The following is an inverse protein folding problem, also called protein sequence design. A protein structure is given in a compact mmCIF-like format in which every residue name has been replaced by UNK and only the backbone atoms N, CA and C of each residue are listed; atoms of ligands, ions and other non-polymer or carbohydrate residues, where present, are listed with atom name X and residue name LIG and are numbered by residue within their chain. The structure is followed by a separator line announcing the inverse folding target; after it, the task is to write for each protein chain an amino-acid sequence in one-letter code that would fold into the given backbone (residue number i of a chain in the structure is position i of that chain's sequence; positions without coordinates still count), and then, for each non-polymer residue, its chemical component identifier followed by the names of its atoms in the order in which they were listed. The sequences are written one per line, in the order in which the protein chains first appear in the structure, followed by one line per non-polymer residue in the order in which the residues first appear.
data_IF_072643101921
#
_entry.id   IF_072643101921
#
_cell.length_a   1.000
_cell.length_b   1.000
_cell.length_c   1.000
_cell.angle_alpha   90.00
_cell.angle_beta   90.00
_cell.angle_gamma   90.00
#
_symmetry.space_group_name_H-M   'P 1'
#
loop_
_entity.id
_entity.type
_entity.pdbx_description
1 polymer ?
#
# COMPACT_ATOMS: atom_id res chain seq x y z
N UNK A 1 20.51 -30.29 17.84
CA UNK A 1 20.70 -29.30 16.91
C UNK A 1 21.57 -30.08 15.38
N UNK A 2 21.40 -29.05 14.24
CA UNK A 2 21.72 -29.77 13.43
C UNK A 2 23.73 -30.39 13.07
N UNK A 3 24.22 -29.43 13.88
CA UNK A 3 25.52 -29.80 14.19
C UNK A 3 25.38 -30.83 15.25
N UNK A 4 24.83 -31.52 16.48
CA UNK A 4 24.66 -32.33 17.19
C UNK A 4 24.31 -33.59 16.67
N UNK A 5 23.99 -33.50 15.64
CA UNK A 5 23.34 -35.10 14.33
C UNK A 5 24.39 -35.53 13.79
N UNK A 6 25.13 -34.28 13.21
CA UNK A 6 26.26 -34.46 12.41
C UNK A 6 27.63 -34.99 13.27
N UNK A 7 27.32 -34.69 14.21
CA UNK A 7 28.41 -35.33 15.12
C UNK A 7 27.62 -36.60 15.88
N UNK A 8 26.75 -37.03 15.73
CA UNK A 8 26.11 -38.16 16.23
C UNK A 8 26.76 -39.54 15.47
N UNK A 9 26.62 -40.58 15.87
CA UNK A 9 27.26 -41.92 15.08
C UNK A 9 25.86 -42.20 14.03
N UNK A 10 26.46 -42.39 12.54
CA UNK A 10 25.88 -43.11 11.63
C UNK A 10 24.59 -43.47 12.24
N UNK A 11 23.67 -43.77 11.31
CA UNK A 11 22.04 -44.27 11.20
C UNK A 11 22.70 -45.75 10.77
N UNK A 12 21.85 -47.29 11.56
CA UNK A 12 22.19 -48.39 10.85
C UNK A 12 22.23 -48.19 9.53
N UNK A 13 22.61 -48.95 8.92
CA UNK A 13 22.24 -49.29 7.40
C UNK A 13 21.22 -50.22 7.04
N UNK A 14 20.44 -50.73 8.30
CA UNK A 14 19.51 -51.01 8.70
C UNK A 14 17.75 -50.28 8.73
N UNK A 15 18.49 -48.68 9.03
CA UNK A 15 17.51 -47.99 9.71
C UNK A 15 16.54 -48.15 8.48
N UNK A 16 15.19 -48.31 8.42
CA UNK A 16 14.05 -47.67 7.89
C UNK A 16 13.88 -46.39 7.81
N UNK A 17 13.88 -45.73 6.21
CA UNK A 17 13.37 -43.81 6.48
C UNK A 17 11.73 -43.80 5.98
N UNK A 18 11.69 -43.13 6.38
CA UNK A 18 10.08 -42.84 6.15
C UNK A 18 10.34 -41.21 5.24
N UNK A 19 10.01 -41.04 3.86
CA UNK A 19 9.94 -40.21 3.30
C UNK A 19 9.66 -38.97 3.35
N UNK A 20 8.90 -39.02 4.16
CA UNK A 20 7.89 -37.87 4.77
C UNK A 20 8.26 -37.32 6.24
N UNK A 21 9.28 -37.93 6.74
CA UNK A 21 9.54 -38.08 8.21
C UNK A 21 10.55 -37.58 8.64
N UNK A 22 11.83 -37.54 7.73
CA UNK A 22 13.33 -37.55 7.50
C UNK A 22 13.63 -35.89 6.84
N UNK A 23 15.07 -35.60 7.84
CA UNK A 23 15.69 -34.40 7.55
C UNK A 23 16.85 -34.69 7.19
N UNK A 24 17.90 -33.97 6.16
CA UNK A 24 18.81 -33.82 5.44
C UNK A 24 19.82 -32.78 6.00
N UNK A 25 20.93 -33.38 7.48
CA UNK A 25 21.43 -31.87 7.86
C UNK A 25 22.90 -32.21 6.84
N UNK A 26 23.52 -31.25 6.40
CA UNK A 26 24.21 -30.56 5.59
C UNK A 26 25.20 -29.45 6.20
N UNK A 27 26.49 -29.91 6.49
CA UNK A 27 27.48 -28.61 6.87
C UNK A 27 28.10 -28.34 5.80
N UNK A 28 28.49 -27.32 4.98
CA UNK A 28 29.38 -26.78 4.64
C UNK A 28 30.46 -25.85 5.65
N UNK A 29 31.93 -26.14 5.58
CA UNK A 29 32.89 -25.37 6.22
C UNK A 29 33.69 -24.95 5.31
N UNK A 30 33.63 -23.58 4.58
CA UNK A 30 34.91 -23.14 3.83
C UNK A 30 35.27 -21.71 4.20
N UNK A 31 36.86 -22.06 4.22
CA UNK A 31 37.57 -20.78 4.89
C UNK A 31 37.48 -19.16 4.05
N UNK A 32 36.97 -18.15 4.99
CA UNK A 32 37.12 -17.20 4.66
C UNK A 32 38.38 -16.68 4.52
N UNK A 33 38.33 -15.83 3.55
CA UNK A 33 39.58 -15.02 3.42
C UNK A 33 39.75 -13.38 3.39
N UNK A 34 38.32 -13.34 3.82
CA UNK A 34 38.34 -11.54 4.56
C UNK A 34 36.25 -11.77 4.50
N UNK A 35 36.70 -10.50 5.80
CA UNK A 35 35.57 -10.29 6.45
C UNK A 35 34.77 -9.80 5.61
N UNK A 36 35.33 -8.92 3.81
CA UNK A 36 33.79 -8.52 2.97
C UNK A 36 34.14 -9.71 1.93
N UNK A 37 34.18 -10.87 1.92
CA UNK A 37 33.70 -11.70 1.29
C UNK A 37 32.00 -12.19 1.01
N UNK A 38 32.00 -12.34 -0.33
CA UNK A 38 30.13 -12.37 -0.82
C UNK A 38 30.19 -14.00 -0.72
N UNK A 39 29.10 -14.09 0.15
CA UNK A 39 28.31 -15.46 -0.12
C UNK A 39 26.99 -14.80 -0.75
N UNK A 40 26.58 -16.12 -1.76
CA UNK A 40 25.72 -16.75 -2.51
C UNK A 40 25.14 -18.30 -2.95
N UNK A 41 24.41 -18.77 -2.50
CA UNK A 41 23.74 -19.82 -2.78
C UNK A 41 22.70 -20.06 -3.42
N UNK A 42 23.13 -21.45 -4.68
CA UNK A 42 22.14 -21.76 -5.52
C UNK A 42 21.63 -22.99 -4.82
N UNK A 43 20.97 -23.51 -4.26
CA UNK A 43 20.57 -24.61 -3.36
C UNK A 43 20.03 -26.24 -3.80
N UNK A 44 19.58 -25.66 -5.34
CA UNK A 44 18.69 -26.75 -6.25
C UNK A 44 18.22 -27.91 -5.89
N UNK A 45 17.84 -27.65 -4.54
CA UNK A 45 17.32 -29.11 -3.92
C UNK A 45 16.09 -29.15 -3.88
N UNK A 46 15.08 -28.35 -4.61
CA UNK A 46 13.83 -28.65 -5.31
C UNK A 46 13.45 -29.94 -6.12
N UNK A 47 14.58 -30.69 -6.68
CA UNK A 47 14.47 -32.06 -7.27
C UNK A 47 14.38 -33.33 -6.43
N UNK A 48 14.68 -33.12 -5.00
CA UNK A 48 14.43 -34.14 -4.07
C UNK A 48 13.19 -34.66 -3.46
N UNK A 49 12.35 -33.75 -3.70
CA UNK A 49 10.87 -34.41 -3.66
C UNK A 49 9.69 -33.26 -3.59
N UNK A 50 8.84 -33.36 -4.02
CA UNK A 50 7.78 -33.13 -4.10
C UNK A 50 7.27 -31.34 -3.67
N UNK A 51 7.92 -31.34 -2.18
CA UNK A 51 7.98 -30.18 -1.89
C UNK A 51 8.97 -30.53 -0.45
N UNK A 52 9.87 -29.39 -1.32
CA UNK A 52 11.02 -29.28 -0.48
C UNK A 52 11.47 -28.09 0.22
N UNK A 53 11.62 -28.08 1.91
CA UNK A 53 11.63 -26.94 2.33
C UNK A 53 13.25 -27.22 3.25
N UNK A 54 13.76 -26.02 2.93
CA UNK A 54 15.13 -25.90 3.33
C UNK A 54 15.43 -24.57 4.04
N UNK A 55 15.72 -25.24 4.87
CA UNK A 55 16.65 -23.98 6.13
C UNK A 55 17.91 -23.63 5.83
N UNK A 56 18.64 -22.67 6.11
CA UNK A 56 19.73 -22.42 6.17
C UNK A 56 20.11 -21.72 7.13
N UNK A 57 21.09 -21.61 8.10
CA UNK A 57 21.65 -20.52 8.97
C UNK A 57 22.72 -20.45 8.48
N UNK A 58 22.81 -18.93 8.26
CA UNK A 58 24.58 -18.12 8.13
C UNK A 58 25.02 -18.12 9.49
N UNK A 59 26.17 -18.22 9.86
CA UNK A 59 26.73 -17.81 11.24
C UNK A 59 27.94 -17.16 10.42
N UNK A 60 27.49 -15.60 11.17
CA UNK A 60 28.24 -14.64 10.94
C UNK A 60 30.14 -14.60 11.84
N UNK A 61 31.18 -14.03 11.27
CA UNK A 61 32.32 -13.61 12.02
C UNK A 61 31.85 -12.99 13.32
N UNK A 62 30.78 -12.47 13.97
CA UNK A 62 30.24 -12.07 15.04
C UNK A 62 29.51 -12.58 15.88
N UNK A 63 28.98 -13.94 15.29
CA UNK A 63 28.33 -15.08 16.20
C UNK A 63 26.85 -14.86 15.64
N UNK A 64 26.13 -13.72 14.92
CA UNK A 64 25.17 -13.48 14.19
C UNK A 64 24.76 -14.28 13.53
N UNK A 65 23.60 -15.26 13.53
CA UNK A 65 22.58 -15.90 13.01
C UNK A 65 21.72 -15.89 12.06
N UNK A 66 21.53 -15.70 10.71
CA UNK A 66 21.19 -14.93 10.04
C UNK A 66 19.85 -16.36 9.41
N UNK A 67 19.09 -16.55 9.93
CA UNK A 67 17.99 -17.77 9.41
C UNK A 67 17.46 -17.64 8.06
N UNK A 68 17.61 -18.66 6.82
CA UNK A 68 16.70 -18.38 5.93
C UNK A 68 16.02 -19.90 5.92
N UNK A 69 14.46 -19.46 4.99
CA UNK A 69 14.03 -20.78 4.99
C UNK A 69 13.38 -20.49 3.61
N UNK A 70 13.44 -21.77 2.54
CA UNK A 70 12.83 -21.73 1.67
C UNK A 70 12.19 -22.66 1.18
N UNK A 71 11.19 -22.45 -0.01
CA UNK A 71 10.30 -23.54 -0.64
C UNK A 71 10.48 -23.08 -1.59
N UNK A 72 10.92 -25.06 -1.80
CA UNK A 72 11.18 -25.09 -3.58
C UNK A 72 12.70 -24.96 -4.00
N UNK A 73 12.98 -24.12 -5.42
CA UNK A 73 14.10 -23.87 -5.67
C UNK A 73 14.03 -22.02 -5.60
N UNK A 74 15.32 -21.23 -4.54
CA UNK A 74 14.81 -20.27 -4.42
C UNK A 74 15.86 -19.18 -5.44
N UNK A 75 16.77 -20.18 -6.61
CA UNK A 75 17.32 -19.75 -7.04
C UNK A 75 18.81 -19.07 -6.80
N UNK A 76 19.44 -18.17 -7.45
CA UNK A 76 20.82 -17.28 -6.53
C UNK A 76 20.56 -16.47 -5.49
N UNK A 77 20.30 -16.91 -4.79
CA UNK A 77 20.32 -16.30 -2.85
C UNK A 77 21.32 -15.72 -2.71
N UNK A 78 21.58 -14.34 -2.19
CA UNK A 78 22.52 -13.71 -1.71
C UNK A 78 22.65 -13.35 -0.07
N UNK A 79 23.37 -14.27 0.63
CA UNK A 79 23.34 -14.37 2.08
C UNK A 79 23.67 -12.84 2.45
N UNK A 80 24.66 -12.19 2.07
CA UNK A 80 25.08 -10.96 2.47
C UNK A 80 24.73 -9.77 1.43
N UNK A 81 23.42 -9.45 0.97
CA UNK A 81 23.08 -8.77 0.09
C UNK A 81 23.63 -7.13 0.29
N UNK A 82 24.58 -5.89 -0.43
CA UNK A 82 24.63 -5.02 -0.99
C UNK A 82 22.64 -3.99 -0.51
N UNK A 83 23.46 -2.54 -0.05
CA UNK A 83 21.86 -2.16 -0.24
C UNK A 83 21.40 -1.57 -1.61
N UNK A 84 21.95 -1.63 -3.02
CA UNK A 84 21.29 -1.48 -4.10
C UNK A 84 21.12 -2.95 -4.37
N UNK A 85 21.33 -4.04 -4.10
CA UNK A 85 21.20 -5.76 -4.27
C UNK A 85 19.96 -5.58 -3.85
N UNK A 86 19.87 -4.95 -2.56
CA UNK A 86 18.46 -5.59 -1.89
C UNK A 86 17.25 -4.73 -2.11
N UNK A 87 17.80 -3.38 -2.76
CA UNK A 87 16.83 -2.72 -3.23
C UNK A 87 16.18 -2.75 -4.68
N UNK A 88 17.25 -3.61 -5.41
CA UNK A 88 16.59 -3.70 -6.67
C UNK A 88 15.69 -5.23 -7.21
N UNK A 89 16.39 -5.98 -5.80
CA UNK A 89 15.42 -7.07 -5.48
C UNK A 89 13.90 -6.84 -5.05
N UNK A 90 13.88 -5.60 -4.10
CA UNK A 90 12.40 -5.34 -4.07
C UNK A 90 11.60 -4.39 -4.70
N UNK A 91 12.13 -4.17 -5.35
CA UNK A 91 11.63 -3.02 -6.78
C UNK A 91 10.88 -3.93 -7.11
N UNK A 92 11.83 -5.29 -7.60
CA UNK A 92 11.42 -5.87 -8.50
C UNK A 92 10.09 -7.06 -8.10
N UNK A 93 10.53 -7.19 -6.40
CA UNK A 93 9.27 -8.11 -5.70
C UNK A 93 7.82 -7.42 -5.39
N UNK A 94 8.19 -5.64 -5.74
CA UNK A 94 7.02 -4.91 -5.38
C UNK A 94 6.43 -4.64 -6.72
N UNK A 95 6.81 -4.73 -7.96
CA UNK A 95 6.53 -4.85 -8.97
C UNK A 95 5.63 -6.07 -9.31
N UNK A 96 5.65 -7.02 -9.33
CA UNK A 96 5.67 -7.95 -9.61
C UNK A 96 4.51 -8.37 -8.77
N UNK A 97 4.82 -8.09 -7.42
CA UNK A 97 3.18 -8.01 -6.43
C UNK A 97 1.80 -7.56 -7.01
N UNK A 98 1.66 -6.12 -7.46
CA UNK A 98 1.00 -6.03 -7.99
C UNK A 98 0.20 -6.21 -8.96
N UNK A 99 0.99 -7.02 -10.55
CA UNK A 99 0.58 -7.84 -11.29
C UNK A 99 0.15 -9.03 -10.84
N UNK A 100 0.25 -9.78 -10.00
CA UNK A 100 0.13 -11.14 -9.53
C UNK A 100 -1.11 -10.91 -8.46
N UNK A 101 -0.96 -9.76 -7.51
CA UNK A 101 -2.06 -9.77 -6.67
C UNK A 101 -3.56 -8.96 -7.54
N UNK A 102 -4.40 -10.13 -7.71
CA UNK A 102 -5.64 -9.76 -8.64
C UNK A 102 -6.67 -8.75 -7.63
N UNK A 103 -6.74 -8.87 -6.40
CA UNK A 103 -7.25 -7.72 -5.54
C UNK A 103 -6.98 -6.33 -6.02
N UNK A 104 -5.68 -6.63 -5.92
CA UNK A 104 -4.82 -5.10 -5.97
C UNK A 104 -5.30 -4.74 -7.25
N UNK A 105 -5.26 -5.55 -8.51
CA UNK A 105 -5.79 -5.27 -9.88
C UNK A 105 -7.33 -4.99 -10.30
N UNK A 106 -8.21 -5.67 -9.62
CA UNK A 106 -9.47 -5.29 -9.28
C UNK A 106 -9.64 -4.19 -8.54
N UNK A 107 -8.89 -3.69 -7.30
CA UNK A 107 -9.27 -2.44 -6.73
C UNK A 107 -8.67 -1.09 -8.10
N UNK A 108 -7.75 -1.32 -8.72
CA UNK A 108 -7.38 -0.31 -9.42
C UNK A 108 -8.27 0.03 -10.50
N UNK A 109 -8.80 -1.33 -11.21
CA UNK A 109 -9.36 -1.22 -11.80
C UNK A 109 -11.09 -0.42 -11.49
N UNK A 110 -11.22 -0.68 -10.60
CA UNK A 110 -12.80 -0.19 -10.34
C UNK A 110 -11.86 1.59 -9.82
N UNK A 111 -11.00 2.03 -9.18
CA UNK A 111 -10.52 3.12 -9.48
C UNK A 111 -10.95 3.69 -10.88
N UNK A 112 -9.97 3.01 -11.70
CA UNK A 112 -9.86 3.77 -13.07
C UNK A 112 -11.82 3.92 -14.26
N UNK A 113 -12.40 3.04 -13.65
CA UNK A 113 -13.69 2.89 -14.42
C UNK A 113 -14.52 4.47 -14.66
N UNK A 114 -14.46 5.08 -13.66
CA UNK A 114 -15.35 6.06 -13.82
C UNK A 114 -14.54 7.36 -14.20
N UNK A 115 -12.90 7.54 -13.81
CA UNK A 115 -12.03 8.46 -14.09
C UNK A 115 -10.90 8.19 -14.51
N UNK A 116 -11.07 8.25 -16.11
CA UNK A 116 -9.89 7.46 -17.11
C UNK A 116 -9.24 8.93 -17.34
N UNK A 117 -8.64 9.90 -16.86
CA UNK A 117 -7.53 10.59 -16.96
C UNK A 117 -5.99 10.35 -15.67
N UNK A 118 -5.06 9.94 -16.09
CA UNK A 118 -3.87 10.10 -15.37
C UNK A 118 -4.02 11.03 -14.03
N UNK A 119 -4.06 12.00 -14.31
CA UNK A 119 -3.81 13.55 -13.95
C UNK A 119 -4.75 13.48 -12.23
N UNK A 120 -5.92 12.59 -12.41
CA UNK A 120 -6.97 12.60 -11.43
C UNK A 120 -6.82 11.45 -10.39
N UNK A 121 -6.18 10.09 -11.34
CA UNK A 121 -5.65 9.05 -10.76
C UNK A 121 -4.67 9.26 -9.90
N UNK A 122 -3.43 9.87 -10.20
CA UNK A 122 -2.43 9.90 -9.27
C UNK A 122 -2.35 10.47 -7.78
N UNK A 123 -3.44 11.23 -7.29
CA UNK A 123 -3.65 11.47 -5.87
C UNK A 123 -3.72 10.48 -5.22
N UNK A 124 -5.14 9.80 -6.05
CA UNK A 124 -5.72 8.83 -5.59
C UNK A 124 -4.39 7.13 -5.39
N UNK A 125 -3.84 7.16 -6.45
CA UNK A 125 -2.81 6.21 -6.09
C UNK A 125 -1.54 6.28 -5.10
N UNK A 126 -1.40 7.65 -5.60
CA UNK A 126 -0.16 7.81 -4.50
C UNK A 126 -0.59 7.94 -2.69
N UNK A 127 -1.92 8.26 -2.42
CA UNK A 127 -2.54 7.95 -1.20
C UNK A 127 -2.78 6.54 -1.30
N UNK A 128 -3.00 5.99 -1.61
CA UNK A 128 -3.08 4.12 -1.40
C UNK A 128 -2.02 3.81 -1.20
N UNK A 129 -0.98 4.16 -1.59
CA UNK A 129 0.69 3.77 -1.95
C UNK A 129 0.80 4.31 -0.21
N UNK A 130 0.93 5.56 0.07
CA UNK A 130 1.19 5.81 1.39
C UNK A 130 1.03 5.27 2.11
N UNK A 131 -0.37 5.10 2.53
CA UNK A 131 -1.51 4.28 3.71
C UNK A 131 -0.88 2.69 3.70
N UNK A 132 -0.94 2.15 2.30
CA UNK A 132 -0.43 0.70 2.28
C UNK A 132 1.52 0.89 2.86
N UNK A 133 2.17 1.81 2.44
CA UNK A 133 3.69 1.64 3.25
C UNK A 133 3.38 2.31 4.54
N UNK A 134 2.63 2.78 5.17
CA UNK A 134 2.45 3.30 6.58
C UNK A 134 1.97 1.29 7.36
N UNK A 135 1.69 1.01 6.80
CA UNK A 135 0.62 -0.42 7.44
C UNK A 135 1.81 -1.73 6.77
N UNK A 136 2.28 -1.28 5.82
CA UNK A 136 3.32 -2.81 5.82
C UNK A 136 5.01 -2.20 6.56
N UNK A 137 4.88 -1.20 6.94
CA UNK A 137 5.89 -0.78 8.16
C UNK A 137 5.80 -0.88 9.41
N UNK A 138 4.88 -0.59 9.47
CA UNK A 138 4.42 -1.25 11.25
C UNK A 138 4.37 -2.45 11.09
N UNK A 139 3.87 -3.60 10.49
CA UNK A 139 4.12 -5.04 10.56
C UNK A 139 5.33 -5.29 10.04
N UNK A 140 6.03 -4.73 9.62
CA UNK A 140 7.77 -5.10 9.34
C UNK A 140 8.37 -5.12 10.70
N UNK A 141 8.03 -3.78 11.70
CA UNK A 141 8.35 -3.42 12.89
C UNK A 141 7.69 -4.55 14.20
N UNK A 142 6.95 -5.39 13.29
CA UNK A 142 5.79 -6.37 14.40
C UNK A 142 4.84 -5.21 15.33
N UNK A 143 4.62 -4.44 15.04
CA UNK A 143 3.69 -3.56 15.22
C UNK A 143 2.20 -3.53 14.75
N UNK A 144 1.83 -4.91 13.90
CA UNK A 144 0.84 -5.53 13.46
C UNK A 144 0.03 -6.21 14.46
N UNK A 145 -1.12 -6.70 15.05
CA UNK A 145 -2.14 -7.47 15.56
C UNK A 145 -1.39 -9.14 15.10
N UNK A 146 -0.75 -9.86 15.86
CA UNK A 146 -0.61 -11.48 16.17
C UNK A 146 -1.17 -12.46 16.50
N UNK A 147 -2.97 -11.98 16.40
CA UNK A 147 -3.51 -12.79 16.50
C UNK A 147 -4.21 -14.11 15.23
N UNK A 148 -4.84 -14.92 15.65
CA UNK A 148 -4.92 -16.34 14.13
C UNK A 148 -5.79 -15.65 13.26
N UNK A 149 -6.65 -14.42 13.99
CA UNK A 149 -8.02 -13.88 13.39
C UNK A 149 -7.94 -13.19 12.02
N UNK A 150 -6.70 -12.14 12.67
CA UNK A 150 -6.24 -11.10 11.76
C UNK A 150 -6.10 -10.92 10.36
N UNK A 151 -5.39 -11.90 10.06
CA UNK A 151 -5.50 -11.99 8.47
C UNK A 151 -6.35 -12.47 7.72
N UNK A 152 -7.38 -13.27 8.06
CA UNK A 152 -8.51 -13.54 7.39
C UNK A 152 -9.40 -12.15 7.83
N UNK A 153 -9.31 -11.60 9.02
CA UNK A 153 -10.31 -10.17 8.72
C UNK A 153 -9.36 -9.50 7.43
N UNK A 154 -8.18 -9.06 7.64
CA UNK A 154 -7.47 -8.07 6.55
C UNK A 154 -8.34 -8.42 5.36
N UNK A 155 -7.90 -9.68 4.79
CA UNK A 155 -8.13 -10.62 3.35
C UNK A 155 -9.87 -10.55 3.35
N UNK A 156 -10.57 -10.24 4.32
CA UNK A 156 -12.37 -9.84 3.67
C UNK A 156 -12.42 -8.71 3.71
N UNK A 157 -11.66 -7.55 4.59
CA UNK A 157 -11.62 -6.19 4.35
C UNK A 157 -11.09 -5.97 3.06
N UNK A 158 -10.15 -6.45 2.72
CA UNK A 158 -9.85 -6.14 1.29
C UNK A 158 -10.86 -5.96 -0.03
N UNK A 159 -11.71 -7.82 0.06
CA UNK A 159 -12.37 -8.13 -0.75
C UNK A 159 -13.71 -7.01 -0.62
N UNK A 160 -14.25 -6.82 0.89
CA UNK A 160 -15.42 -5.63 0.84
C UNK A 160 -14.74 -4.09 0.80
N UNK A 161 -13.60 -3.90 0.05
CA UNK A 161 -13.08 -2.50 -0.17
C UNK A 161 -13.40 -2.35 -1.73
N UNK A 162 -13.28 -3.65 -2.33
CA UNK A 162 -13.68 -3.62 -4.00
C UNK A 162 -15.25 -3.61 -4.17
N UNK A 163 -16.07 -4.41 -3.37
CA UNK A 163 -17.15 -4.48 -3.96
C UNK A 163 -17.74 -2.98 -3.68
N UNK A 164 -17.70 -2.13 -2.20
CA UNK A 164 -17.61 -0.94 -2.12
C UNK A 164 -17.05 0.07 -3.19
N UNK A 165 -15.89 0.22 -3.17
CA UNK A 165 -15.36 0.69 -4.64
C UNK A 165 -16.52 0.22 -5.60
N UNK A 166 -17.00 -0.51 -6.08
CA UNK A 166 -17.82 -0.98 -6.90
C UNK A 166 -19.19 -0.75 -7.77
N UNK A 167 -19.85 -0.51 -5.88
CA UNK A 167 -21.03 -0.22 -5.46
C UNK A 167 -21.03 1.14 -6.19
N UNK A 168 -19.79 1.97 -5.86
CA UNK A 168 -19.59 3.06 -5.79
C UNK A 168 -19.80 4.24 -6.63
N UNK A 169 -19.26 3.33 -7.81
CA UNK A 169 -19.35 3.15 -9.65
C UNK A 169 -20.50 3.32 -9.94
N UNK A 170 -21.44 2.39 -9.08
CA UNK A 170 -22.62 2.15 -9.59
C UNK A 170 -24.00 3.23 -9.34
N UNK A 171 -23.37 3.87 -8.37
CA UNK A 171 -23.81 5.40 -7.55
C UNK A 171 -23.70 5.91 -8.56
N UNK A 172 -22.47 6.32 -8.77
CA UNK A 172 -22.00 7.37 -9.57
C UNK A 172 -21.52 8.91 -8.55
N UNK A 173 -21.06 8.43 -6.95
CA UNK A 173 -21.11 9.51 -6.05
C UNK A 173 -19.81 9.30 -5.60
N UNK A 174 -18.92 10.22 -6.34
CA UNK A 174 -17.67 10.54 -6.60
C UNK A 174 -17.01 11.75 -6.87
N UNK A 175 -16.73 12.29 -5.99
CA UNK A 175 -15.45 13.74 -6.36
C UNK A 175 -14.47 12.87 -5.94
N UNK A 176 -13.67 13.43 -6.66
CA UNK A 176 -11.85 12.98 -6.34
C UNK A 176 -11.56 13.40 -5.22
N UNK A 177 -11.65 14.36 -4.45
CA UNK A 177 -11.53 14.85 -2.82
C UNK A 177 -11.68 13.74 -2.11
N UNK A 178 -13.27 12.91 -2.19
CA UNK A 178 -13.64 11.81 -1.58
C UNK A 178 -13.07 10.53 -1.76
N UNK A 179 -12.44 10.30 -3.35
CA UNK A 179 -11.73 9.24 -3.32
C UNK A 179 -10.28 8.92 -2.98
N UNK A 180 -9.55 9.91 -2.48
CA UNK A 180 -8.30 9.66 -2.06
C UNK A 180 -8.26 9.66 -0.84
N UNK A 181 -9.32 9.75 -0.16
CA UNK A 181 -9.58 9.75 1.46
C UNK A 181 -10.08 8.64 1.30
N UNK A 182 -10.71 7.69 0.86
CA UNK A 182 -11.04 6.23 0.63
C UNK A 182 -9.99 5.61 0.30
N UNK A 183 -9.88 5.50 -0.48
CA UNK A 183 -8.23 4.93 -1.31
C UNK A 183 -6.76 5.16 -0.19
N UNK A 184 -6.60 6.11 0.66
CA UNK A 184 -6.07 6.29 1.90
C UNK A 184 -6.33 4.98 2.72
N UNK A 185 -7.90 5.16 3.10
CA UNK A 185 -8.21 3.86 4.03
C UNK A 185 -8.22 2.78 3.71
N UNK A 186 -8.36 1.95 2.70
CA UNK A 186 -8.19 1.25 2.14
C UNK A 186 -6.96 0.38 1.46
N UNK A 187 -6.14 1.40 1.49
CA UNK A 187 -4.50 1.06 1.43
C UNK A 187 -4.05 0.88 2.91
N UNK A 188 -4.55 1.70 4.02
CA UNK A 188 -4.35 0.69 5.39
C UNK A 188 -4.65 -0.45 5.74
N UNK A 189 -5.73 -1.17 5.06
CA UNK A 189 -5.98 -2.26 5.50
C UNK A 189 -5.32 -2.88 4.23
N UNK A 190 -5.05 -2.67 2.89
CA UNK A 190 -4.05 -3.25 2.27
C UNK A 190 -3.01 -3.66 2.47
N UNK A 191 -2.29 -2.97 2.79
CA UNK A 191 -0.40 -3.03 3.60
C UNK A 191 -0.50 -3.55 4.42
N UNK A 192 -1.51 -4.15 5.43
CA UNK A 192 -1.75 -5.03 6.29
C UNK A 192 -1.46 -6.73 5.40
N UNK A 193 -2.59 -7.20 4.46
CA UNK A 193 -2.86 -8.05 3.93
C UNK A 193 -1.24 -8.64 3.10
N UNK A 194 -0.57 -7.21 2.75
CA UNK A 194 0.58 -7.88 1.89
C UNK A 194 1.53 -8.29 2.65
N UNK A 195 1.21 -7.63 3.47
CA UNK A 195 3.00 -7.89 5.40
C UNK A 195 2.60 -9.00 5.16
N UNK A 196 1.91 -9.82 5.27
CA UNK A 196 1.78 -11.29 5.72
C UNK A 196 2.65 -12.11 4.54
N UNK A 197 2.85 -12.25 3.29
CA UNK A 197 3.27 -12.46 2.10
C UNK A 197 4.91 -12.12 2.29
N UNK A 198 5.07 -10.77 2.53
CA UNK A 198 6.07 -10.15 2.53
C UNK A 198 7.40 -10.34 3.58
N UNK A 199 6.23 -10.91 4.97
CA UNK A 199 7.43 -11.17 6.17
C UNK A 199 8.30 -12.40 5.90
N UNK A 200 8.09 -13.66 4.31
CA UNK A 200 8.91 -14.28 4.05
C UNK A 200 10.33 -13.42 3.35
N UNK A 201 9.70 -12.67 2.38
CA UNK A 201 10.99 -12.17 1.30
C UNK A 201 11.55 -11.29 2.13
N UNK A 202 11.41 -10.96 3.86
CA UNK A 202 12.02 -9.90 4.14
C UNK A 202 13.63 -10.70 4.81
N UNK A 203 13.69 -12.03 4.53
CA UNK A 203 14.52 -12.89 4.92
C UNK A 203 15.64 -11.99 3.94
N UNK A 204 15.82 -11.81 2.52
CA UNK A 204 16.36 -11.39 1.69
C UNK A 204 16.88 -9.93 1.63
N UNK A 205 15.93 -9.22 2.70
CA UNK A 205 16.83 -7.91 3.35
C UNK A 205 18.35 -7.55 3.47
N UNK A 206 18.77 -8.67 3.91
CA UNK A 206 19.89 -8.45 5.00
C UNK A 206 19.47 -7.48 5.79
N UNK A 207 21.06 -6.95 6.17
CA UNK A 207 20.59 -5.27 7.14
C UNK A 207 19.98 -4.47 6.88
N UNK A 208 19.25 -4.40 5.37
CA UNK A 208 18.68 -3.17 4.57
C UNK A 208 17.44 -3.12 5.20
N UNK A 209 16.72 -3.44 6.16
CA UNK A 209 15.37 -3.40 6.18
C UNK A 209 14.61 -2.54 5.40
N UNK A 210 15.33 -1.17 5.78
CA UNK A 210 14.12 0.17 5.57
C UNK A 210 13.92 0.44 3.91
N UNK A 211 15.83 -0.04 3.67
CA UNK A 211 15.88 0.49 2.07
C UNK A 211 15.16 -0.81 1.16
N UNK A 212 15.13 -1.62 1.81
CA UNK A 212 14.34 -2.35 0.32
C UNK A 212 11.98 -2.16 1.23
N UNK A 213 11.95 -1.69 2.11
CA UNK A 213 10.75 -1.53 2.34
C UNK A 213 10.63 -0.29 1.71
N UNK A 214 11.46 0.50 1.80
CA UNK A 214 11.27 1.87 0.40
C UNK A 214 10.97 1.25 -1.19
N UNK A 215 12.08 0.62 -1.36
CA UNK A 215 12.30 0.08 -2.82
C UNK A 215 10.90 -0.76 -3.44
N UNK A 216 10.63 -1.12 -2.64
CA UNK A 216 9.57 -2.23 -2.73
C UNK A 216 8.24 -1.37 -3.08
N UNK A 217 8.02 -0.36 -2.40
CA UNK A 217 6.94 1.00 -2.21
C UNK A 217 7.53 1.41 -3.79
N UNK A 218 8.44 1.29 -3.98
CA UNK A 218 8.81 2.09 -5.87
C UNK A 218 8.61 1.20 -6.78
N UNK A 219 8.39 -0.15 -6.14
CA UNK A 219 8.20 -1.41 -7.15
C UNK A 219 6.64 -0.72 -7.34
N UNK A 220 5.97 -1.15 -6.35
CA UNK A 220 4.12 -0.94 -6.18
C UNK A 220 3.87 0.08 -7.87
N UNK A 221 4.38 1.16 -7.22
CA UNK A 221 4.08 2.41 -7.80
C UNK A 221 4.08 2.23 -8.93
N UNK A 222 5.57 1.88 -9.57
CA UNK A 222 5.99 1.53 -11.17
C UNK A 222 4.72 0.69 -11.75
N UNK A 223 4.39 -0.70 -10.41
CA UNK A 223 3.63 -1.60 -11.42
C UNK A 223 2.43 -1.11 -11.35
N UNK A 224 1.81 0.29 -10.61
CA UNK A 224 0.39 0.02 -10.75
C UNK A 224 0.37 1.12 -12.11
N UNK A 225 1.63 2.61 -11.80
CA UNK A 225 1.79 3.05 -13.54
C UNK A 225 2.01 2.55 -14.74
N UNK A 226 2.29 1.39 -14.68
CA UNK A 226 2.02 0.41 -16.24
C UNK A 226 0.69 -0.03 -16.03
N UNK A 227 0.26 -0.39 -15.24
CA UNK A 227 -1.64 -0.97 -15.26
C UNK A 227 -2.27 0.14 -15.64
N UNK A 228 -2.01 1.11 -15.27
CA UNK A 228 -2.75 2.75 -15.30
C UNK A 228 -2.67 3.12 -16.92
N UNK A 229 -1.34 3.16 -17.65
CA UNK A 229 -1.05 3.69 -18.82
C UNK A 229 -1.60 2.49 -20.00
N UNK A 230 -1.90 1.09 -18.92
CA UNK A 230 -2.65 0.25 -20.16
C UNK A 230 -3.70 -0.07 -19.76
N UNK A 231 -4.43 0.29 -18.89
CA UNK A 231 -5.97 -0.03 -18.98
C UNK A 231 -6.65 1.15 -19.27
N UNK A 232 -6.30 2.44 -19.02
CA UNK A 232 -6.93 4.10 -19.98
C UNK A 232 -7.18 3.89 -20.99
N UNK A 233 -6.29 3.60 -21.66
CA UNK A 233 -6.47 3.61 -23.08
C UNK A 233 -7.39 2.62 -23.91
N UNK A 234 -7.21 1.36 -23.21
CA UNK A 234 -8.12 0.25 -23.68
C UNK A 234 -9.88 0.73 -22.98
N UNK A 235 -9.73 0.61 -22.10
CA UNK A 235 -11.46 1.65 -21.52
C UNK A 235 -11.64 2.96 -22.18
N UNK A 236 -10.95 3.84 -22.60
CA UNK A 236 -11.05 4.99 -23.33
C UNK A 236 -11.80 4.44 -24.13
N UNK A 237 -10.90 3.87 -25.30
CA UNK A 237 -11.52 2.70 -26.62
C UNK A 237 -12.80 1.99 -26.44
N UNK A 238 -13.30 0.97 -25.42
CA UNK A 238 -14.11 0.45 -25.11
C UNK A 238 -15.35 1.40 -24.97
N UNK A 239 -15.32 2.36 -23.85
CA UNK A 239 -16.68 3.61 -24.17
C UNK A 239 -16.87 4.41 -25.34
N UNK A 240 -15.68 4.57 -25.85
CA UNK A 240 -15.92 5.46 -27.13
C UNK A 240 -16.61 4.57 -28.64
N UNK A 241 -16.54 3.29 -28.31
CA UNK A 241 -16.66 2.17 -29.89
C UNK A 241 -18.12 1.29 -29.15
N UNK A 242 -18.34 0.88 -27.94
CA UNK A 242 -18.88 -0.23 -27.51
C UNK A 242 -20.52 0.07 -27.05
N UNK A 243 -20.48 1.07 -25.82
CA UNK A 243 -21.47 1.23 -24.85
C UNK A 243 -21.07 2.40 -24.39
N UNK A 244 -22.00 3.26 -24.04
CA UNK A 244 -22.10 4.84 -23.41
C UNK A 244 -21.69 4.80 -22.27
N UNK A 245 -21.00 5.70 -21.64
CA UNK A 245 -19.71 5.52 -20.70
C UNK A 245 -20.34 5.70 -19.35
N UNK A 246 -22.15 5.93 -18.76
CA UNK A 246 -22.50 5.42 -17.63
C UNK A 246 -22.81 4.13 -17.73
N UNK A 247 -23.59 3.66 -18.76
CA UNK A 247 -24.32 2.50 -18.46
C UNK A 247 -22.65 1.27 -18.89
N UNK A 248 -21.74 1.37 -18.95
CA UNK A 248 -20.78 0.61 -19.75
C UNK A 248 -19.90 0.91 -17.43
N UNK A 249 -19.77 1.62 -17.73
CA UNK A 249 -19.04 2.08 -15.95
C UNK A 249 -20.18 1.20 -14.91
N UNK A 250 -21.41 1.30 -15.12
CA UNK A 250 -22.73 0.14 -14.30
C UNK A 250 -21.56 -1.25 -14.86
N UNK A 251 -22.27 -1.79 -15.74
CA UNK A 251 -22.01 -3.18 -16.13
C UNK A 251 -20.57 -3.59 -15.74
N UNK A 252 -19.30 -2.70 -15.51
CA UNK A 252 -17.83 -3.35 -15.39
C UNK A 252 -18.37 -3.17 -14.06
N UNK A 253 -19.08 -2.15 -13.18
CA UNK A 253 -18.47 -2.42 -12.17
C UNK A 253 -19.29 -3.37 -11.36
N UNK A 254 -20.97 -3.69 -11.88
CA UNK A 254 -21.53 -4.71 -11.28
C UNK A 254 -21.04 -6.40 -11.61
N UNK A 255 -20.06 -6.55 -12.47
CA UNK A 255 -19.24 -7.93 -12.56
C UNK A 255 -18.11 -7.64 -11.95
N UNK A 256 -17.56 -6.79 -11.49
CA UNK A 256 -16.85 -6.72 -10.39
C UNK A 256 -17.09 -7.01 -8.82
N UNK A 257 -18.34 -5.77 -8.54
CA UNK A 257 -18.72 -6.20 -7.43
C UNK A 257 -19.42 -7.99 -7.05
N UNK A 258 -19.86 -8.21 -7.84
CA UNK A 258 -20.45 -9.82 -8.89
C UNK A 258 -19.03 -10.61 -8.00
N UNK A 259 -17.97 -10.43 -8.49
CA UNK A 259 -16.60 -11.18 -8.41
C UNK A 259 -16.18 -11.04 -6.68
N UNK A 260 -16.09 -9.85 -6.45
CA UNK A 260 -15.67 -9.33 -5.35
C UNK A 260 -16.40 -10.05 -4.11
N UNK A 261 -17.95 -9.58 -4.27
CA UNK A 261 -19.19 -10.19 -3.10
C UNK A 261 -18.40 -11.71 -3.11
N UNK A 262 -18.37 -12.72 -3.85
CA UNK A 262 -18.15 -14.10 -4.14
C UNK A 262 -16.76 -14.38 -3.32
N UNK A 263 -15.28 -13.46 -3.25
CA UNK A 263 -14.42 -13.58 -2.44
C UNK A 263 -14.51 -13.35 -1.06
N UNK A 264 -15.01 -12.08 -1.24
CA UNK A 264 -15.79 -11.80 0.14
C UNK A 264 -16.28 -12.69 0.85
N UNK A 265 -17.21 -13.31 0.59
CA UNK A 265 -18.08 -14.32 1.40
C UNK A 265 -17.01 -15.62 1.64
N UNK A 266 -16.23 -16.03 1.11
CA UNK A 266 -15.46 -16.80 1.24
C UNK A 266 -14.62 -16.57 2.07
N UNK A 267 -13.88 -15.55 2.23
CA UNK A 267 -12.71 -15.17 3.33
C UNK A 267 -13.35 -14.92 4.59
N UNK A 268 -14.80 -14.29 4.50
CA UNK A 268 -15.54 -14.27 5.63
C UNK A 268 -16.01 -14.93 6.52
N UNK A 269 -16.22 -16.70 5.16
CA UNK A 269 -16.05 -17.55 5.62
C UNK A 269 -15.24 -18.42 6.60
N UNK A 270 -13.79 -18.03 6.36
CA UNK A 270 -12.99 -18.43 6.94
C UNK A 270 -12.68 -17.49 8.09
N UNK A 271 -12.63 -16.33 7.92
CA UNK A 271 -12.57 -15.65 9.38
C UNK A 271 -13.89 -16.32 10.38
N UNK A 272 -15.02 -16.79 10.09
CA UNK A 272 -16.00 -17.25 11.02
C UNK A 272 -16.00 -18.64 11.81
N UNK A 273 -14.94 -18.84 11.00
CA UNK A 273 -14.67 -20.13 11.79
C UNK A 273 -13.27 -20.38 12.98
N UNK A 274 -12.56 -18.81 13.27
CA UNK A 274 -11.97 -18.32 14.29
C UNK A 274 -13.03 -18.48 15.51
N UNK A 275 -12.73 -19.21 16.87
CA UNK A 275 -13.76 -18.57 17.82
C UNK A 275 -13.08 -17.29 18.06
N UNK A 276 -13.99 -16.23 18.01
CA UNK A 276 -13.75 -15.14 18.86
C UNK A 276 -13.66 -15.27 20.61
N UNK A 277 -12.18 -15.28 21.13
CA UNK A 277 -11.63 -15.44 22.13
C UNK A 277 -11.45 -13.98 22.32
N UNK A 278 -12.26 -12.96 23.59
CA UNK A 278 -11.50 -11.72 24.23
C UNK A 278 -10.44 -12.01 24.26
N UNK A 279 -8.77 -11.24 24.27
CA UNK A 279 -7.78 -11.52 24.19
C UNK A 279 -7.71 -10.65 25.76
N UNK A 280 -7.15 -12.06 26.43
CA UNK A 280 -7.05 -11.77 28.09
C UNK A 280 -5.67 -10.21 28.16
N UNK A 281 -6.15 -9.28 28.93
CA UNK A 281 -5.76 -8.23 29.13
C UNK A 281 -4.56 -8.61 29.60
N UNK A 282 -3.61 -8.32 29.07
CA UNK A 282 -2.14 -8.64 29.43
C UNK A 282 -1.11 -7.05 28.78
N UNK A 283 0.31 -7.43 29.67
CA UNK A 283 1.04 -6.30 29.20
C UNK A 283 1.20 -6.26 27.63
N UNK A 284 1.33 -7.37 26.80
CA UNK A 284 1.76 -7.16 25.50
C UNK A 284 0.43 -6.65 24.97
N UNK A 285 -0.29 -7.15 25.07
CA UNK A 285 -1.95 -6.41 24.46
C UNK A 285 -2.16 -4.43 24.88
N UNK A 286 -1.79 -4.40 26.20
CA UNK A 286 -1.58 -2.67 26.35
C UNK A 286 -0.75 -2.09 25.87
N UNK A 287 0.47 -2.73 25.12
CA UNK A 287 1.64 -2.41 24.93
C UNK A 287 1.35 -2.04 23.16
N UNK A 288 0.34 -2.71 22.62
CA UNK A 288 0.08 -3.42 21.54
C UNK A 288 -1.35 -1.90 21.50
N UNK A 289 -1.95 -1.63 21.89
CA UNK A 289 -2.72 -0.74 22.04
C UNK A 289 -2.30 0.68 22.31
N UNK A 290 -1.59 0.96 23.21
CA UNK A 290 -0.90 2.58 23.56
C UNK A 290 -0.46 2.35 22.27
N UNK A 291 0.91 1.81 21.32
CA UNK A 291 1.84 2.27 20.32
C UNK A 291 0.21 2.19 19.28
N UNK A 292 -0.83 1.62 19.11
CA UNK A 292 -1.89 1.95 18.13
C UNK A 292 -2.10 3.40 18.09
N UNK A 293 -2.57 4.07 20.01
CA UNK A 293 -3.30 5.05 20.07
C UNK A 293 -1.81 6.24 19.97
N UNK A 294 -0.48 5.72 20.32
CA UNK A 294 0.47 6.58 19.52
C UNK A 294 0.35 6.87 18.49
N UNK A 295 0.32 5.88 17.47
CA UNK A 295 0.83 5.79 16.13
C UNK A 295 -0.28 6.86 15.46
N UNK A 296 -2.52 6.53 16.15
CA UNK A 296 -3.10 7.43 15.66
C UNK A 296 -2.70 9.29 15.83
N UNK A 297 -2.33 9.50 17.38
CA UNK A 297 -2.40 10.80 17.70
C UNK A 297 -1.04 11.44 17.01
N UNK A 298 0.09 10.75 16.41
CA UNK A 298 1.16 11.23 16.10
C UNK A 298 0.50 11.74 14.33
N UNK A 299 0.23 10.58 13.62
CA UNK A 299 -0.58 10.83 12.27
C UNK A 299 -1.34 12.21 12.49
N UNK A 300 -2.68 12.00 13.14
CA UNK A 300 -3.42 13.28 13.66
C UNK A 300 -2.98 14.11 13.67
N UNK A 301 -1.93 14.50 14.55
CA UNK A 301 -1.17 15.53 15.03
C UNK A 301 -0.46 16.14 13.43
N UNK A 302 0.56 15.05 12.68
CA UNK A 302 0.86 15.61 11.30
C UNK A 302 0.26 16.17 10.29
N UNK A 303 -1.21 15.31 10.15
CA UNK A 303 -2.20 15.80 9.78
C UNK A 303 -2.76 17.19 10.22
N UNK A 304 -3.02 17.71 11.18
CA UNK A 304 -3.20 19.20 11.69
C UNK A 304 -1.64 20.01 11.16
N UNK A 305 -0.88 19.56 11.50
CA UNK A 305 0.53 20.81 11.04
C UNK A 305 0.72 20.84 10.04
N UNK A 306 -0.23 19.54 9.02
CA UNK A 306 0.23 19.95 7.52
C UNK A 306 -0.78 21.02 6.61
N UNK A 307 -2.06 20.36 7.50
CA UNK A 307 -3.55 21.76 7.45
C UNK A 307 -2.90 22.74 7.67
N UNK A 308 -2.26 22.85 9.09
CA UNK A 308 -1.82 24.47 9.76
C UNK A 308 -1.01 25.18 8.36
N UNK A 309 0.08 24.25 8.50
CA UNK A 309 0.98 24.53 7.27
C UNK A 309 0.44 24.91 5.66
N UNK A 310 -0.39 23.99 5.12
CA UNK A 310 -1.16 24.85 3.98
C UNK A 310 -2.08 25.71 4.03
N UNK A 311 -2.68 26.28 5.02
CA UNK A 311 -3.66 27.29 5.44
C UNK A 311 -2.90 28.32 5.71
N UNK A 312 -1.58 28.22 6.60
CA UNK A 312 -1.25 29.99 6.54
C UNK A 312 -0.27 29.90 5.55
N UNK A 313 0.36 29.28 4.23
CA UNK A 313 0.84 29.55 2.86
C UNK A 313 -0.01 29.82 2.13
N UNK A 314 -0.96 29.05 1.99
CA UNK A 314 -2.33 29.99 1.22
C UNK A 314 -2.50 31.07 1.50
N UNK A 315 -2.62 31.70 2.92
CA UNK A 315 -3.09 32.97 3.33
C UNK A 315 -2.12 33.90 3.17
N UNK A 316 -0.39 33.55 2.93
CA UNK A 316 0.24 34.34 2.49
C UNK A 316 0.81 34.16 1.03
N UNK A 317 0.41 33.34 0.63
CA UNK A 317 1.02 33.42 -1.57
C UNK A 317 -0.77 33.77 -2.33
N UNK A 318 -1.57 34.27 -1.48
CA UNK A 318 -2.54 34.43 -1.98
C UNK A 318 -2.28 35.92 -3.18
N UNK A 319 -2.40 36.05 -4.61
CA UNK A 319 -1.70 37.62 -4.41
C UNK A 319 -2.87 38.40 -4.44
N UNK A 320 -2.76 39.52 -3.63
CA UNK A 320 -3.11 41.08 -3.51
C UNK A 320 -4.16 41.44 -4.28
N UNK A 321 -4.84 40.44 -4.61
CA UNK A 321 -6.05 40.77 -5.86
C UNK A 321 -7.14 41.41 -5.42
N UNK A 322 -7.38 41.57 -4.05
CA UNK A 322 -8.66 41.81 -3.15
C UNK A 322 -8.05 43.61 -2.71
N UNK A 323 -6.99 43.83 -3.13
CA UNK A 323 -6.78 45.36 -2.63
C UNK A 323 -7.31 46.41 -4.42
N UNK A 324 -7.56 45.88 -4.85
CA UNK A 324 -7.86 46.59 -6.79
C UNK A 324 -9.41 46.77 -6.86
N UNK A 325 -10.19 46.00 -6.10
CA UNK A 325 -11.46 46.19 -6.05
C UNK A 325 -12.11 47.17 -4.97
N UNK A 326 -11.71 46.74 -3.50
CA UNK A 326 -12.19 48.13 -3.04
C UNK A 326 -11.79 49.86 -3.28
N UNK A 327 -10.72 49.74 -4.25
CA UNK A 327 -9.86 51.22 -4.36
C UNK A 327 -10.85 51.62 -5.69
N UNK A 328 -11.94 51.05 -6.05
CA UNK A 328 -12.49 51.07 -7.52
C UNK A 328 -14.19 51.65 -7.22
N UNK A 329 -14.29 51.10 -6.22
CA UNK A 329 -15.27 51.50 -5.60
C UNK A 329 -15.66 52.37 -4.24
N UNK A 330 -14.88 52.97 -4.08
CA UNK A 330 -15.18 54.62 -3.07
C UNK A 330 -15.56 55.77 -3.70
N UNK A 331 -16.56 55.95 -4.04
CA UNK A 331 -16.98 57.38 -4.22
C UNK A 331 -16.92 58.65 -3.36
N UNK A 332 -15.67 59.14 -3.50
CA UNK A 332 -14.88 60.44 -3.29
C UNK A 332 -14.38 61.53 -3.99
N UNK A 333 -15.44 61.79 -4.64
CA UNK A 333 -15.03 63.01 -5.76
C UNK A 333 -16.52 63.66 -6.12
N UNK A 334 -17.23 64.46 -5.64
CA UNK A 334 -18.02 64.98 -6.23
C UNK A 334 -18.65 66.30 -4.76
N UNK A 335 -17.94 67.39 -4.54
CA UNK A 335 -18.77 68.59 -3.57
C UNK A 335 -17.92 69.55 -4.26
N UNK A 336 -18.81 70.10 -5.37
CA UNK A 336 -18.68 71.69 -5.55
C UNK A 336 -19.32 72.47 -5.04
N UNK A 337 -19.31 73.53 -4.53
CA UNK A 337 -20.40 74.37 -4.09
C UNK A 337 -21.03 74.80 -5.20
N UNK A 338 -22.43 74.93 -5.11
CA UNK A 338 -23.47 75.76 -6.17
C UNK A 338 -23.46 77.04 -5.65
N UNK A 339 -23.58 78.06 -6.57
CA UNK A 339 -23.79 78.99 -6.35
C UNK A 339 -25.29 79.81 -6.87
N UNK A 340 -25.94 80.37 -5.85
CA UNK A 340 -27.65 80.77 -5.76
C UNK A 340 -27.50 81.88 -7.19
N UNK A 341 -29.04 81.16 -7.88
CA UNK A 341 -29.59 82.60 -8.64
C UNK A 341 -30.71 81.68 -8.73
N UNK A 342 -31.63 82.72 -7.72
CA UNK A 342 -33.27 82.89 -7.90
C UNK A 342 -34.00 82.84 -9.53
N UNK A 343 -35.14 82.53 -9.39
CA UNK A 343 -35.72 82.55 -10.91
C UNK A 343 -37.05 83.33 -10.64
N UNK A 344 -37.50 84.49 -10.48
CA UNK A 344 -38.60 85.08 -10.10
C UNK A 344 -38.84 85.93 -11.43
N UNK A 345 -39.55 85.39 -12.30
CA UNK A 345 -40.59 86.34 -13.31
C UNK A 345 -41.09 85.38 -14.74
N UNK A 346 -42.38 84.79 -14.38
CA UNK A 346 -42.93 84.41 -16.22
C UNK A 346 -42.76 85.43 -16.42
N UNK A 347 -43.19 85.64 -17.87
CA UNK A 347 -44.61 85.93 -18.08
C UNK A 347 -44.87 84.90 -19.46
N UNK A 348 -46.61 84.92 -19.77
CA UNK A 348 -47.15 84.60 -20.79
C UNK A 348 -46.59 83.96 -21.90
N UNK A 349 -48.09 82.46 -21.84
CA UNK A 349 -48.56 82.68 -23.30
C UNK A 349 -48.72 83.14 -24.21
N UNK A 350 -49.10 83.05 -25.80
CA UNK A 350 -49.64 82.10 -25.93
C UNK A 350 -49.28 81.22 -27.48
N UNK A 351 -50.43 80.28 -27.77
CA UNK A 351 -50.89 79.66 -28.71
C UNK A 351 -49.97 78.65 -29.35
#
# INVERSE_FOLDING_TARGET
SAIAHLTSPPLSDSTDVFWDQTLLDVLFDTPVQSERSRFSIEPRFARLGLRVITVLRLVLPGGEIRAFEFDGDPGLVRLDPRWHQAALRFVDLGFLHILDGTDHLLFLFCLVIPFRRLRALIPVVTAFTVAHSITLLASAYNLAPDFLWFPPLIETLIAASIVYMALENIVGASSVERRWMIAFGFGLVHGFGFSFALRQSLQFAGTHLLTSLVSFNVGVELGQLLVLILLIPVLQLLFRYAVAERMGTIILSAIVAHTAWHWMADRASVLGQFRWAWPVLDAALLVTVLRWLMFVVILGGILWLFRMASRWWTERTAPAAKESRDRASSPLLARMPATPVDPGLSPERPN
#
